data_IF_377728474955
#
_entry.id   IF_377728474955
#
_cell.length_a   1.000
_cell.length_b   1.000
_cell.length_c   1.000
_cell.angle_alpha   90.00
_cell.angle_beta   90.00
_cell.angle_gamma   90.00
#
_symmetry.space_group_name_H-M   'P 1'
#
loop_
_entity.id
_entity.type
_entity.pdbx_description
1 polymer ?
#
# COMPACT_ATOMS: atom_id res chain seq x y z
N UNK A 1 -10.28 18.47 -21.58
CA UNK A 1 -10.62 17.17 -20.47
C UNK A 1 -10.49 15.81 -20.89
N UNK A 2 -10.22 15.20 -20.08
CA UNK A 2 -10.13 13.69 -20.77
C UNK A 2 -11.61 12.75 -20.68
N UNK A 3 -12.07 12.38 -21.71
CA UNK A 3 -12.77 11.16 -21.53
C UNK A 3 -12.58 10.11 -20.91
N UNK A 4 -13.55 9.65 -20.27
CA UNK A 4 -13.60 8.12 -19.68
C UNK A 4 -14.26 6.76 -19.96
N UNK A 5 -13.88 5.79 -19.90
CA UNK A 5 -14.53 4.97 -20.48
C UNK A 5 -14.34 3.81 -19.55
N UNK A 6 -15.04 2.37 -19.25
CA UNK A 6 -14.93 1.15 -18.25
C UNK A 6 -15.24 1.38 -17.24
N UNK A 7 -15.74 2.80 -16.36
CA UNK A 7 -15.93 3.03 -14.85
C UNK A 7 -17.47 2.29 -14.79
N UNK A 8 -17.86 1.09 -14.21
CA UNK A 8 -18.91 0.39 -14.22
C UNK A 8 -19.05 0.48 -12.24
N UNK A 9 -20.73 0.17 -12.39
CA UNK A 9 -20.48 -0.21 -10.68
C UNK A 9 -20.05 -0.95 -9.86
N UNK A 10 -19.44 -1.93 -10.74
CA UNK A 10 -18.75 -2.76 -10.01
C UNK A 10 -17.70 -3.02 -10.07
N UNK A 11 -16.33 -1.83 -10.04
CA UNK A 11 -15.47 -0.86 -10.32
C UNK A 11 -15.33 -0.46 -8.87
N UNK A 12 -16.07 -0.21 -7.90
CA UNK A 12 -15.54 0.22 -6.47
C UNK A 12 -15.63 1.77 -6.97
N UNK A 13 -16.04 2.48 -8.07
CA UNK A 13 -16.47 3.89 -7.77
C UNK A 13 -15.33 4.75 -7.70
N UNK A 14 -14.54 4.36 -7.92
CA UNK A 14 -12.92 5.35 -8.08
C UNK A 14 -13.18 6.93 -7.39
N UNK A 15 -13.59 7.13 -6.45
CA UNK A 15 -13.57 7.71 -5.72
C UNK A 15 -14.50 8.63 -4.97
N UNK A 16 -15.76 7.85 -6.10
CA UNK A 16 -17.60 8.86 -5.47
C UNK A 16 -18.32 7.40 -5.34
N UNK A 17 -18.85 7.31 -3.95
CA UNK A 17 -19.89 5.96 -3.61
C UNK A 17 -21.48 6.29 -4.25
N UNK A 18 -21.54 7.99 -4.60
CA UNK A 18 -22.44 8.13 -5.36
C UNK A 18 -22.85 7.71 -6.94
N UNK A 19 -21.40 8.13 -7.61
CA UNK A 19 -21.90 7.76 -8.71
C UNK A 19 -21.58 6.40 -8.86
N UNK A 20 -21.16 5.14 -7.78
CA UNK A 20 -21.02 4.14 -7.88
C UNK A 20 -22.58 3.59 -7.98
N UNK A 21 -23.47 3.99 -7.92
CA UNK A 21 -24.70 3.94 -7.56
C UNK A 21 -25.20 3.56 -9.22
N UNK A 22 -25.18 5.09 -9.47
CA UNK A 22 -25.78 5.32 -10.74
C UNK A 22 -24.78 5.04 -12.08
N UNK A 23 -23.89 4.43 -12.46
CA UNK A 23 -22.93 3.86 -12.84
C UNK A 23 -23.71 2.44 -13.62
N UNK A 24 -23.26 2.22 -15.11
CA UNK A 24 -23.74 1.23 -15.98
C UNK A 24 -23.00 0.24 -14.87
N UNK A 25 -24.21 -0.93 -14.90
CA UNK A 25 -23.27 -2.40 -14.72
C UNK A 25 -22.44 -3.02 -15.90
N UNK A 26 -21.30 -4.02 -15.15
CA UNK A 26 -20.38 -4.35 -16.41
C UNK A 26 -21.50 -5.23 -17.25
N UNK A 27 -22.11 -6.29 -16.53
CA UNK A 27 -23.12 -7.18 -16.50
C UNK A 27 -23.54 -7.12 -18.08
N UNK A 28 -24.38 -5.83 -18.17
CA UNK A 28 -25.44 -5.26 -19.25
C UNK A 28 -24.57 -4.82 -20.64
N UNK A 29 -23.51 -4.91 -20.08
CA UNK A 29 -22.16 -4.73 -21.64
C UNK A 29 -21.93 -6.01 -22.25
N UNK A 30 -22.07 -7.31 -21.74
CA UNK A 30 -21.61 -8.42 -21.86
C UNK A 30 -22.39 -8.76 -23.53
N UNK A 31 -21.31 -9.75 -24.15
CA UNK A 31 -22.52 -10.03 -24.96
C UNK A 31 -22.15 -11.61 -25.43
N UNK A 32 -22.60 -11.87 -26.59
CA UNK A 32 -22.62 -13.40 -26.94
C UNK A 32 -21.04 -13.37 -27.63
N UNK A 33 -21.02 -12.03 -28.67
CA UNK A 33 -20.05 -12.01 -29.54
C UNK A 33 -19.15 -10.74 -29.83
N UNK A 34 -17.69 -10.60 -30.04
CA UNK A 34 -17.36 -9.00 -30.26
C UNK A 34 -17.39 -8.41 -31.32
N UNK A 35 -16.45 -7.28 -31.24
CA UNK A 35 -16.64 -6.68 -32.73
C UNK A 35 -15.76 -7.49 -33.68
N UNK A 36 -15.71 -7.23 -34.60
CA UNK A 36 -15.43 -7.89 -35.63
C UNK A 36 -13.62 -8.02 -36.05
N UNK A 37 -13.23 -6.39 -35.28
CA UNK A 37 -11.96 -5.98 -35.06
C UNK A 37 -11.72 -6.33 -33.42
N UNK A 38 -12.27 -6.78 -32.88
CA UNK A 38 -11.98 -6.83 -31.56
C UNK A 38 -10.48 -7.35 -30.81
N UNK A 39 -9.50 -8.26 -31.85
CA UNK A 39 -8.73 -8.26 -31.43
C UNK A 39 -7.56 -7.38 -31.37
N UNK A 40 -7.84 -6.42 -32.12
CA UNK A 40 -7.13 -4.91 -32.80
C UNK A 40 -7.45 -4.07 -31.44
N UNK A 41 -8.87 -3.81 -31.16
CA UNK A 41 -9.49 -3.26 -29.93
C UNK A 41 -8.67 -3.78 -28.76
N UNK A 42 -8.39 -5.06 -28.51
CA UNK A 42 -8.29 -5.48 -27.32
C UNK A 42 -6.43 -5.23 -27.09
N UNK A 43 -5.85 -5.05 -27.82
CA UNK A 43 -4.09 -4.69 -28.91
C UNK A 43 -3.88 -3.36 -27.72
N UNK A 44 -4.86 -2.52 -28.50
CA UNK A 44 -4.62 -1.09 -28.08
C UNK A 44 -5.10 -0.80 -26.81
N UNK A 45 -5.86 -1.38 -26.34
CA UNK A 45 -6.06 -1.30 -24.76
C UNK A 45 -5.08 -1.41 -23.92
N UNK A 46 -4.30 -2.27 -24.47
CA UNK A 46 -3.35 -3.30 -23.65
C UNK A 46 -1.59 -2.36 -23.70
N UNK A 47 -2.01 -1.67 -24.57
CA UNK A 47 -0.36 -0.91 -25.06
C UNK A 47 -0.14 0.70 -25.13
N UNK A 48 -1.73 0.78 -23.80
CA UNK A 48 -2.15 2.37 -23.80
C UNK A 48 -0.83 2.72 -22.87
N UNK A 49 -0.60 4.08 -22.36
CA UNK A 49 -0.15 4.50 -21.58
C UNK A 49 -0.37 4.07 -19.71
N UNK A 50 0.13 3.19 -19.17
CA UNK A 50 -0.17 3.44 -17.64
C UNK A 50 -0.24 4.60 -16.86
N UNK A 51 -0.61 5.39 -16.35
CA UNK A 51 -0.67 6.62 -14.81
C UNK A 51 -0.71 6.65 -13.58
N UNK A 52 -1.74 5.54 -13.33
CA UNK A 52 -1.59 5.04 -11.64
C UNK A 52 -1.83 3.36 -11.98
N UNK A 53 -1.19 2.87 -10.73
CA UNK A 53 -0.68 1.30 -10.78
C UNK A 53 -1.34 0.93 -9.40
N UNK A 54 -3.01 0.03 -9.53
CA UNK A 54 -3.57 -0.64 -8.44
C UNK A 54 -2.51 -1.78 -8.46
N UNK A 55 -1.67 -1.96 -7.66
CA UNK A 55 -1.11 -3.83 -7.39
C UNK A 55 -1.82 -4.74 -6.97
N UNK A 56 -3.02 -4.48 -6.69
CA UNK A 56 -3.85 -5.52 -6.01
C UNK A 56 -4.34 -6.67 -7.78
N UNK A 57 -5.01 -7.35 -6.98
CA UNK A 57 -6.11 -7.94 -8.45
C UNK A 57 -7.40 -8.07 -7.73
N UNK A 58 -8.14 -8.04 -8.72
CA UNK A 58 -9.57 -8.23 -8.47
C UNK A 58 -10.03 -9.86 -9.12
N UNK A 59 -11.31 -10.13 -8.38
CA UNK A 59 -11.87 -11.39 -9.29
C UNK A 59 -12.71 -10.90 -10.57
N UNK A 60 -12.74 -11.69 -11.49
CA UNK A 60 -13.67 -11.13 -12.37
C UNK A 60 -15.45 -11.38 -11.91
N UNK A 61 -15.62 -10.25 -12.12
CA UNK A 61 -16.97 -10.12 -11.93
C UNK A 61 -18.10 -10.46 -12.10
N UNK A 62 -17.98 -11.34 -13.72
CA UNK A 62 -18.61 -12.02 -14.52
C UNK A 62 -18.58 -13.36 -14.11
N UNK A 63 -17.60 -14.08 -14.05
CA UNK A 63 -17.64 -15.59 -13.74
C UNK A 63 -17.39 -15.77 -12.25
N UNK A 64 -16.29 -14.84 -11.63
CA UNK A 64 -15.63 -15.03 -10.49
C UNK A 64 -14.71 -15.96 -10.45
N UNK A 65 -13.82 -16.44 -11.27
CA UNK A 65 -13.12 -17.99 -11.60
C UNK A 65 -11.44 -17.06 -11.70
N UNK A 66 -11.45 -16.51 -12.41
CA UNK A 66 -10.10 -15.82 -12.62
C UNK A 66 -9.80 -14.70 -12.11
N UNK A 67 -8.58 -14.11 -11.88
CA UNK A 67 -8.16 -12.78 -11.20
C UNK A 67 -7.34 -11.88 -12.36
N UNK A 68 -7.91 -10.74 -11.93
CA UNK A 68 -7.43 -9.85 -13.33
C UNK A 68 -6.50 -9.05 -12.33
N UNK A 69 -4.89 -8.89 -12.66
CA UNK A 69 -3.77 -8.69 -12.32
C UNK A 69 -4.00 -6.94 -12.28
N UNK A 70 -3.74 -5.81 -11.43
CA UNK A 70 -4.13 -4.79 -11.72
C UNK A 70 -5.23 -4.11 -11.91
N UNK A 71 -6.07 -4.72 -11.82
CA UNK A 71 -7.45 -4.44 -11.77
C UNK A 71 -8.01 -2.89 -10.77
N UNK A 72 -8.27 -1.84 -11.15
CA UNK A 72 -8.07 -0.44 -11.11
C UNK A 72 -6.82 0.34 -11.13
N UNK A 73 -6.40 0.01 -11.93
CA UNK A 73 -5.14 0.52 -12.65
C UNK A 73 -5.78 1.35 -13.36
N UNK A 74 -4.95 2.93 -13.85
CA UNK A 74 -5.38 3.72 -14.84
C UNK A 74 -4.66 3.87 -15.79
N UNK A 75 -4.77 3.81 -17.19
CA UNK A 75 -4.60 3.95 -18.49
C UNK A 75 -5.10 4.85 -19.73
N UNK A 76 -4.07 5.86 -20.38
CA UNK A 76 -4.66 6.54 -21.14
C UNK A 76 -3.89 6.29 -22.49
N UNK A 77 -4.46 7.25 -23.59
CA UNK A 77 -3.95 7.42 -25.04
C UNK A 77 -3.43 8.57 -25.01
N UNK A 78 -3.60 9.70 -23.59
CA UNK A 78 -4.07 10.99 -24.39
C UNK A 78 -5.30 11.99 -24.11
N UNK A 79 -6.26 11.40 -24.62
CA UNK A 79 -7.72 11.85 -24.72
C UNK A 79 -8.82 11.07 -24.31
N UNK A 80 -8.66 10.05 -24.00
CA UNK A 80 -9.38 8.75 -22.95
C UNK A 80 -9.00 8.19 -22.07
N UNK A 81 -9.24 7.64 -20.97
CA UNK A 81 -8.96 7.41 -19.70
C UNK A 81 -9.71 5.82 -19.62
N UNK A 82 -9.19 4.78 -18.62
CA UNK A 82 -9.93 3.47 -19.02
C UNK A 82 -9.35 2.72 -17.77
N UNK A 83 -9.49 1.69 -17.39
CA UNK A 83 -9.22 0.82 -16.28
C UNK A 83 -8.55 -0.50 -17.08
N UNK A 84 -7.39 -0.62 -16.86
CA UNK A 84 -6.40 -2.21 -17.13
C UNK A 84 -7.23 -3.07 -17.37
N UNK A 85 -8.18 -3.56 -16.82
CA UNK A 85 -9.02 -4.68 -16.58
C UNK A 85 -10.41 -4.69 -17.83
N UNK A 86 -10.19 -3.79 -18.77
CA UNK A 86 -11.29 -3.43 -19.49
C UNK A 86 -10.97 -3.90 -20.96
N UNK A 87 -9.63 -4.83 -20.92
CA UNK A 87 -9.41 -5.09 -21.64
C UNK A 87 -9.69 -6.94 -21.95
N UNK A 88 -9.26 -7.00 -20.26
CA UNK A 88 -9.99 -8.69 -19.44
C UNK A 88 -11.25 -8.78 -19.72
N UNK A 89 -12.50 -7.63 -19.90
CA UNK A 89 -13.39 -8.24 -19.66
C UNK A 89 -14.22 -7.88 -21.50
N UNK A 90 -13.44 -7.19 -22.33
CA UNK A 90 -13.69 -6.91 -23.91
C UNK A 90 -13.33 -8.44 -24.30
N UNK A 91 -12.10 -9.19 -23.84
CA UNK A 91 -11.37 -10.37 -25.00
C UNK A 91 -11.91 -12.03 -24.21
N UNK A 92 -12.26 -11.58 -22.58
CA UNK A 92 -12.89 -12.48 -22.38
C UNK A 92 -14.60 -12.94 -22.05
N UNK A 93 -15.05 -11.72 -22.58
CA UNK A 93 -16.69 -11.40 -22.26
C UNK A 93 -17.26 -10.77 -23.27
N UNK A 94 -16.36 -9.81 -24.32
CA UNK A 94 -17.16 -9.48 -25.46
C UNK A 94 -17.59 -8.02 -24.83
N UNK A 95 -17.04 -7.45 -24.19
CA UNK A 95 -17.82 -6.13 -23.58
C UNK A 95 -17.98 -5.02 -24.39
N UNK A 96 -19.35 -4.58 -24.74
CA UNK A 96 -19.60 -3.48 -25.23
C UNK A 96 -18.79 -2.60 -24.94
N UNK A 97 -18.24 -1.60 -25.98
CA UNK A 97 -17.42 -0.25 -25.83
C UNK A 97 -18.71 0.95 -26.68
N UNK A 98 -18.14 1.95 -25.83
CA UNK A 98 -19.10 3.09 -26.32
C UNK A 98 -18.17 3.15 -28.13
N UNK A 99 -19.62 3.94 -28.84
CA UNK A 99 -19.02 3.46 -30.33
C UNK A 99 -17.75 4.97 -30.31
N UNK A 100 -17.76 5.90 -29.78
CA UNK A 100 -16.65 7.00 -30.15
C UNK A 100 -16.05 6.82 -29.49
N UNK A 101 -15.86 5.70 -28.78
CA UNK A 101 -14.34 5.05 -28.37
C UNK A 101 -13.31 4.16 -29.16
N UNK A 102 -14.85 3.46 -29.61
CA UNK A 102 -14.18 2.17 -30.91
C UNK A 102 -13.85 3.39 -32.21
N UNK A 103 -14.48 4.24 -32.28
CA UNK A 103 -14.05 5.00 -33.51
C UNK A 103 -12.63 5.95 -33.40
N UNK A 104 -12.35 6.42 -32.13
CA UNK A 104 -11.25 6.64 -31.91
C UNK A 104 -10.07 5.60 -32.18
N UNK A 105 -10.31 4.69 -31.44
CA UNK A 105 -9.18 3.55 -31.70
C UNK A 105 -8.95 3.42 -32.80
N UNK A 106 -9.95 3.18 -34.03
CA UNK A 106 -10.05 2.85 -35.40
C UNK A 106 -9.50 3.82 -36.04
N UNK A 107 -9.54 5.16 -35.40
CA UNK A 107 -9.04 6.60 -36.06
C UNK A 107 -7.79 6.61 -35.99
N UNK A 108 -7.14 6.20 -35.09
CA UNK A 108 -5.90 5.86 -34.52
C UNK A 108 -4.86 4.69 -35.47
N UNK A 109 -5.37 3.72 -35.85
CA UNK A 109 -4.99 3.04 -36.80
C UNK A 109 -4.73 1.49 -35.56
N UNK A 110 -5.52 1.31 -34.38
CA UNK A 110 -5.34 0.04 -33.26
C UNK A 110 -3.89 1.34 -32.88
N UNK A 111 -3.18 1.82 -32.91
CA UNK A 111 -1.90 2.55 -32.09
C UNK A 111 -1.95 3.44 -30.97
N UNK A 112 -1.58 2.85 -29.68
CA UNK A 112 -1.79 3.67 -28.48
C UNK A 112 -0.79 5.07 -29.07
N UNK A 113 -1.47 6.20 -28.56
CA UNK A 113 -0.04 7.67 -28.85
C UNK A 113 0.64 7.48 -27.36
N UNK A 114 2.18 7.35 -27.88
CA UNK A 114 3.13 7.37 -26.77
C UNK A 114 2.96 8.80 -26.47
N UNK A 115 2.50 8.98 -24.33
CA UNK A 115 3.06 10.23 -24.22
C UNK A 115 3.81 10.13 -23.21
N UNK A 116 4.12 11.95 -23.15
CA UNK A 116 5.11 12.62 -22.53
C UNK A 116 5.07 12.33 -20.91
N UNK A 117 6.20 12.45 -20.42
CA UNK A 117 6.11 12.43 -18.73
C UNK A 117 5.35 13.49 -17.78
N UNK A 118 5.24 14.87 -18.65
CA UNK A 118 4.87 15.50 -18.28
C UNK A 118 3.20 15.78 -18.44
N UNK A 119 3.00 14.89 -19.63
CA UNK A 119 1.85 15.05 -20.26
C UNK A 119 0.84 13.95 -19.41
N UNK A 120 1.81 12.73 -19.26
CA UNK A 120 0.92 11.95 -18.22
C UNK A 120 0.56 12.63 -16.65
N UNK A 121 1.53 12.88 -15.95
CA UNK A 121 1.73 13.68 -15.03
C UNK A 121 0.40 14.78 -15.01
N UNK A 122 0.23 15.31 -15.89
CA UNK A 122 -0.90 16.23 -15.90
C UNK A 122 -2.20 15.89 -16.07
N UNK A 123 -2.36 14.24 -16.44
CA UNK A 123 -3.64 13.89 -16.92
C UNK A 123 -3.76 13.12 -15.26
N UNK A 124 -3.11 13.14 -14.55
CA UNK A 124 -3.16 12.01 -13.46
C UNK A 124 -3.44 13.02 -12.28
N UNK A 125 -3.01 14.54 -12.38
CA UNK A 125 -3.41 15.65 -11.13
C UNK A 125 -4.75 15.54 -11.58
N UNK A 126 -5.29 15.86 -13.43
CA UNK A 126 -6.46 16.49 -13.50
C UNK A 126 -7.46 15.33 -13.06
N UNK A 127 -7.05 14.02 -12.82
CA UNK A 127 -7.81 12.87 -12.64
C UNK A 127 -8.44 13.04 -10.82
N UNK A 128 -6.85 13.12 -10.07
CA UNK A 128 -7.15 12.96 -8.79
C UNK A 128 -7.33 14.18 -7.80
N UNK A 129 -7.59 15.41 -8.62
CA UNK A 129 -7.44 16.73 -7.67
C UNK A 129 -8.89 16.81 -7.95
N UNK A 130 -9.95 16.47 -8.79
CA UNK A 130 -11.05 15.97 -8.79
C UNK A 130 -11.87 15.76 -8.09
N UNK A 131 -10.88 14.30 -7.47
CA UNK A 131 -11.67 13.50 -6.16
C UNK A 131 -11.23 13.90 -4.92
N UNK A 132 -10.06 14.82 -5.03
CA UNK A 132 -9.58 15.80 -3.22
C UNK A 132 -10.85 16.47 -2.86
N UNK A 133 -11.63 17.04 -3.88
CA UNK A 133 -12.95 17.80 -3.93
C UNK A 133 -14.07 17.30 -3.10
N UNK A 134 -14.36 15.60 -3.50
CA UNK A 134 -15.68 14.78 -2.63
C UNK A 134 -15.02 13.72 -2.22
N UNK A 135 -13.80 13.17 -1.68
CA UNK A 135 -14.17 12.27 -0.79
C UNK A 135 -13.89 12.39 0.93
N UNK A 136 -15.37 13.25 0.88
CA UNK A 136 -15.32 13.07 2.78
C UNK A 136 -16.55 12.46 2.66
N UNK A 137 -16.46 11.31 3.43
CA UNK A 137 -17.85 10.89 4.47
C UNK A 137 -17.85 9.46 4.04
N UNK A 138 -16.93 8.41 4.79
CA UNK A 138 -16.76 7.19 6.00
C UNK A 138 -16.54 8.33 7.42
N UNK A 139 -16.95 8.30 8.81
CA UNK A 139 -16.13 8.38 9.67
C UNK A 139 -14.79 7.71 9.67
N UNK A 140 -13.55 8.29 9.30
CA UNK A 140 -12.51 7.78 9.75
C UNK A 140 -12.42 7.60 11.02
N UNK A 141 -12.27 6.35 11.50
CA UNK A 141 -12.25 6.14 13.10
C UNK A 141 -10.84 7.02 13.06
N UNK A 142 -10.75 7.62 14.41
CA UNK A 142 -9.30 8.54 14.50
C UNK A 142 -8.46 7.49 15.27
N UNK A 143 -9.17 6.49 15.98
CA UNK A 143 -8.14 5.35 16.25
C UNK A 143 -7.43 4.63 14.60
N UNK A 144 -6.19 4.54 14.73
CA UNK A 144 -5.35 4.09 13.33
C UNK A 144 -4.27 2.97 13.85
N UNK A 145 -4.95 1.67 14.17
CA UNK A 145 -4.00 0.39 14.04
C UNK A 145 -3.04 0.68 13.57
N UNK A 146 -1.68 0.40 14.64
CA UNK A 146 -0.26 0.49 13.87
C UNK A 146 0.70 -0.85 14.73
N UNK A 147 1.57 -1.42 13.94
CA UNK A 147 2.66 -2.05 14.57
C UNK A 147 3.90 -1.32 14.26
N UNK A 148 4.69 -0.82 15.30
CA UNK A 148 5.73 -0.19 14.87
C UNK A 148 7.05 -0.84 15.91
N UNK A 149 8.28 -1.39 15.27
CA UNK A 149 9.22 -1.87 15.75
C UNK A 149 10.71 -0.89 15.97
N UNK A 150 11.80 -0.84 16.83
CA UNK A 150 12.80 0.31 16.83
C UNK A 150 14.09 -0.66 16.60
N UNK A 151 14.49 -0.39 15.37
CA UNK A 151 16.19 -1.14 14.95
C UNK A 151 16.83 -0.13 14.95
N UNK A 152 18.35 -1.03 14.79
CA UNK A 152 19.65 0.03 14.69
C UNK A 152 19.80 0.50 13.57
N UNK A 153 20.47 1.50 13.15
CA UNK A 153 20.83 2.33 12.18
C UNK A 153 20.53 1.15 11.25
N UNK A 154 19.89 1.06 10.00
CA UNK A 154 19.82 -0.02 8.94
C UNK A 154 21.55 0.18 8.39
N UNK A 155 21.56 -1.09 7.92
CA UNK A 155 22.53 -0.96 6.58
C UNK A 155 22.21 -1.25 5.45
N UNK A 156 23.01 -1.55 3.88
CA UNK A 156 22.63 -2.04 3.29
C UNK A 156 22.47 -3.67 3.43
N UNK A 157 23.20 -4.32 3.92
CA UNK A 157 23.30 -5.85 4.39
C UNK A 157 21.91 -5.99 5.64
N UNK A 158 21.90 -4.83 6.90
CA UNK A 158 20.74 -5.60 7.47
C UNK A 158 19.00 -5.19 7.03
N UNK A 159 19.11 -4.46 5.92
CA UNK A 159 17.86 -3.92 4.88
C UNK A 159 17.48 -4.79 4.31
N UNK A 160 18.51 -5.26 3.25
CA UNK A 160 17.97 -6.90 2.71
C UNK A 160 18.03 -7.87 3.84
N UNK A 161 18.59 -7.78 5.08
CA UNK A 161 18.17 -8.88 5.75
C UNK A 161 16.54 -8.74 6.39
N UNK A 162 16.38 -7.80 6.67
CA UNK A 162 14.99 -7.47 6.92
C UNK A 162 13.60 -7.76 6.04
N UNK A 163 14.24 -7.42 4.54
CA UNK A 163 12.93 -7.65 3.42
C UNK A 163 13.22 -9.00 3.43
N UNK A 164 13.77 -9.71 3.47
CA UNK A 164 13.90 -11.16 3.51
C UNK A 164 13.45 -11.79 4.47
N UNK A 165 13.50 -11.58 5.54
CA UNK A 165 12.82 -11.58 7.00
C UNK A 165 11.25 -11.24 6.78
N UNK A 166 11.12 -10.17 6.36
CA UNK A 166 9.57 -10.19 5.55
C UNK A 166 8.58 -11.00 4.53
N UNK A 167 9.73 -10.97 3.84
CA UNK A 167 9.38 -12.24 2.85
C UNK A 167 9.17 -13.67 3.43
N UNK A 168 10.01 -14.52 4.13
CA UNK A 168 9.99 -14.98 5.01
C UNK A 168 8.58 -15.43 5.84
N UNK A 169 8.17 -14.47 6.10
CA UNK A 169 6.99 -13.98 7.25
C UNK A 169 5.70 -14.13 5.85
N UNK A 170 5.74 -13.98 5.04
CA UNK A 170 4.54 -13.85 4.25
C UNK A 170 4.45 -12.53 3.86
N UNK A 171 5.32 -11.35 3.90
CA UNK A 171 5.44 -10.22 3.47
C UNK A 171 6.03 -9.65 2.28
N UNK A 172 5.80 -8.90 1.33
CA UNK A 172 6.45 -8.88 0.19
C UNK A 172 6.54 -7.63 -0.01
N UNK A 173 7.60 -6.87 -0.01
CA UNK A 173 7.92 -5.63 -0.37
C UNK A 173 8.17 -5.01 -1.76
N UNK A 174 7.81 -6.11 -2.69
CA UNK A 174 7.24 -6.15 -4.56
C UNK A 174 6.13 -6.46 -4.40
N UNK A 175 5.15 -6.60 -5.45
CA UNK A 175 4.16 -6.83 -5.41
C UNK A 175 4.51 -8.31 -5.93
N UNK A 176 3.55 -9.68 -5.54
CA UNK A 176 3.99 -10.46 -6.21
C UNK A 176 3.80 -11.28 -7.63
N UNK A 177 2.91 -10.96 -8.19
CA UNK A 177 2.69 -10.67 -9.54
C UNK A 177 3.52 -9.83 -10.63
N UNK A 178 3.82 -8.61 -9.78
CA UNK A 178 4.95 -7.99 -10.88
C UNK A 178 5.72 -7.53 -10.76
N UNK A 179 6.38 -7.60 -9.33
CA UNK A 179 7.76 -7.74 -9.15
C UNK A 179 7.90 -6.14 -9.18
N UNK A 180 7.30 -5.17 -8.96
CA UNK A 180 7.05 -3.59 -8.79
C UNK A 180 7.18 -3.84 -7.30
N UNK A 181 7.82 -2.43 -6.86
CA UNK A 181 8.41 -1.71 -5.49
C UNK A 181 7.90 -0.53 -5.96
N UNK A 182 6.84 0.09 -5.17
CA UNK A 182 6.51 1.64 -5.04
C UNK A 182 6.33 2.10 -3.29
N UNK A 183 6.74 2.83 -3.87
CA UNK A 183 6.49 3.92 -2.57
C UNK A 183 6.74 5.15 -2.68
N UNK A 184 7.67 6.35 -1.33
CA UNK A 184 8.28 7.34 -1.80
C UNK A 184 9.62 7.26 -0.29
N UNK A 185 10.54 8.45 -0.80
CA UNK A 185 11.27 8.27 0.03
C UNK A 185 11.96 10.09 0.28
N UNK A 186 12.14 10.34 1.35
CA UNK A 186 11.99 11.87 1.89
C UNK A 186 13.62 12.45 1.99
N UNK A 187 13.69 13.25 1.97
CA UNK A 187 15.64 13.46 2.16
C UNK A 187 15.46 14.38 3.51
N UNK A 188 16.51 14.67 4.24
CA UNK A 188 16.50 15.47 5.59
C UNK A 188 15.87 16.86 5.15
N UNK A 189 16.34 17.05 4.12
CA UNK A 189 15.33 18.96 3.59
C UNK A 189 14.47 18.51 3.05
N UNK A 190 13.45 17.39 3.44
CA UNK A 190 11.91 17.73 3.11
C UNK A 190 11.92 17.37 1.77
N UNK A 191 12.64 16.82 0.81
CA UNK A 191 12.40 16.71 -0.80
C UNK A 191 11.97 15.22 -0.84
N UNK A 192 10.88 15.51 -1.28
CA UNK A 192 9.68 14.03 -1.31
C UNK A 192 10.28 13.30 -2.90
N UNK A 193 10.58 12.43 -3.17
CA UNK A 193 10.63 11.38 -4.20
C UNK A 193 10.31 10.06 -4.87
N UNK A 194 9.67 9.78 -5.98
CA UNK A 194 9.67 8.43 -5.85
C UNK A 194 10.29 7.18 -5.47
N UNK A 195 10.09 6.19 -4.97
CA UNK A 195 10.60 5.09 -5.02
C UNK A 195 10.13 4.05 -5.58
N UNK A 196 11.17 3.72 -7.23
CA UNK A 196 10.65 2.49 -7.97
C UNK A 196 12.20 1.19 -8.17
N UNK A 197 11.43 -0.05 -8.29
CA UNK A 197 12.61 -0.59 -8.55
C UNK A 197 12.28 -2.09 -8.10
N UNK A 198 13.33 -3.04 -7.63
CA UNK A 198 13.03 -3.67 -6.44
C UNK A 198 13.18 -3.78 -5.25
N UNK A 199 13.42 -5.08 -4.72
CA UNK A 199 14.16 -5.09 -3.15
C UNK A 199 15.41 -4.55 -2.68
N UNK A 200 16.42 -4.50 -3.81
CA UNK A 200 17.99 -4.15 -3.92
C UNK A 200 17.56 -2.73 -3.39
N UNK A 201 16.96 -1.78 -4.58
CA UNK A 201 16.58 -0.19 -4.61
C UNK A 201 15.97 0.19 -2.89
N UNK A 202 15.43 -0.54 -2.47
CA UNK A 202 14.44 0.14 -0.97
C UNK A 202 15.67 -0.68 0.21
N UNK A 203 16.57 -1.49 -0.39
CA UNK A 203 17.37 -1.62 0.81
C UNK A 203 18.88 -0.92 0.53
N UNK A 204 18.83 0.02 -0.33
CA UNK A 204 19.69 0.97 -0.29
C UNK A 204 19.62 2.18 0.15
N UNK A 205 17.60 2.38 -0.32
CA UNK A 205 17.54 3.82 0.66
C UNK A 205 17.15 3.59 1.79
N UNK A 206 16.61 2.26 2.50
CA UNK A 206 16.56 2.52 3.78
C UNK A 206 18.04 2.47 4.27
N UNK A 207 19.15 2.36 3.86
CA UNK A 207 20.25 2.48 4.63
C UNK A 207 20.82 3.59 4.36
N UNK A 208 20.19 4.70 3.01
CA UNK A 208 21.31 5.38 2.92
C UNK A 208 20.89 6.52 3.95
N UNK A 209 22.06 7.67 4.52
CA UNK A 209 21.73 8.51 5.33
C UNK A 209 20.74 9.98 4.87
N UNK A 210 20.89 10.00 3.41
CA UNK A 210 20.24 11.06 2.96
C UNK A 210 18.97 11.19 3.34
N UNK A 211 17.99 10.05 3.25
CA UNK A 211 16.70 9.64 3.01
C UNK A 211 16.72 9.59 4.95
N UNK A 212 15.23 10.56 5.68
CA UNK A 212 14.79 10.27 6.97
C UNK A 212 13.63 9.91 6.91
N UNK A 213 13.04 9.46 6.01
CA UNK A 213 11.40 8.78 5.66
C UNK A 213 11.83 8.58 4.74
N UNK A 214 11.58 6.85 4.40
CA UNK A 214 11.02 5.55 3.08
C UNK A 214 9.74 5.13 3.66
N UNK A 215 8.89 5.67 2.82
CA UNK A 215 7.35 4.73 2.52
C UNK A 215 7.14 3.59 1.51
N UNK A 216 6.80 2.26 1.78
CA UNK A 216 6.52 1.37 0.32
C UNK A 216 5.29 0.77 0.99
N UNK A 217 5.23 -0.25 0.12
CA UNK A 217 3.92 -1.09 0.64
C UNK A 217 4.46 -2.65 1.00
N UNK A 218 3.85 -3.06 1.90
CA UNK A 218 4.35 -4.47 2.33
C UNK A 218 2.75 -5.42 2.09
N UNK A 219 2.98 -6.84 1.14
CA UNK A 219 1.84 -7.38 0.13
C UNK A 219 1.82 -8.29 1.19
N UNK A 220 0.64 -8.42 1.36
CA UNK A 220 0.21 -9.78 2.30
C UNK A 220 -0.52 -10.52 0.93
N UNK A 221 -0.54 -12.37 0.40
CA UNK A 221 -0.92 -12.34 -1.03
C UNK A 221 -0.73 -11.31 -2.08
N UNK A 222 -1.78 -11.57 -2.15
CA UNK A 222 -1.56 -11.15 -4.11
C UNK A 222 -2.37 -9.43 -4.21
N UNK A 223 -3.20 -8.93 -2.86
CA UNK A 223 -4.49 -8.18 -3.18
C UNK A 223 -4.57 -7.62 -1.56
N UNK A 224 -3.84 -7.68 -0.79
CA UNK A 224 -3.41 -7.14 0.31
C UNK A 224 -2.41 -6.06 0.63
N UNK A 225 -2.19 -4.98 1.14
CA UNK A 225 -1.12 -4.64 1.25
C UNK A 225 -1.34 -3.60 2.54
N UNK A 226 -0.33 -3.53 3.39
CA UNK A 226 -0.26 -2.65 4.33
C UNK A 226 1.16 -1.33 4.04
N UNK A 227 0.92 -0.23 4.57
CA UNK A 227 1.55 0.93 4.19
C UNK A 227 2.84 0.46 5.37
N UNK A 228 4.04 0.53 4.77
CA UNK A 228 5.16 0.61 5.60
C UNK A 228 6.03 1.82 5.90
N UNK A 229 6.52 2.56 7.09
CA UNK A 229 7.42 3.66 6.81
C UNK A 229 8.33 3.47 7.79
N UNK A 230 9.38 3.78 7.24
CA UNK A 230 10.68 3.66 8.00
C UNK A 230 11.05 5.22 8.30
N UNK A 231 11.32 5.51 9.31
CA UNK A 231 11.94 6.68 9.91
C UNK A 231 13.46 6.89 10.70
N UNK A 232 13.88 7.66 10.36
CA UNK A 232 14.94 7.80 10.89
C UNK A 232 15.14 8.65 12.28
N UNK A 233 15.14 7.78 13.27
CA UNK A 233 15.05 8.74 14.80
C UNK A 233 16.10 9.76 14.60
N UNK A 234 17.15 9.04 15.02
CA UNK A 234 19.12 9.19 14.91
C UNK A 234 19.66 8.66 14.11
N UNK A 235 21.37 9.24 14.14
CA UNK A 235 22.40 8.63 13.48
C UNK A 235 22.34 6.88 13.78
N UNK A 236 22.27 6.41 14.73
CA UNK A 236 21.90 4.90 15.52
C UNK A 236 20.66 4.13 15.81
N UNK A 237 19.49 4.63 15.05
CA UNK A 237 17.92 3.99 15.57
C UNK A 237 17.70 4.58 13.87
N UNK A 238 16.58 3.71 13.81
CA UNK A 238 15.43 3.66 13.05
C UNK A 238 13.85 2.70 13.60
N UNK A 239 12.81 3.30 12.77
CA UNK A 239 11.70 2.91 13.55
C UNK A 239 11.18 2.77 11.84
N UNK A 240 10.71 1.51 12.53
CA UNK A 240 9.74 0.74 11.27
C UNK A 240 7.84 0.57 11.48
N UNK A 241 7.36 1.33 10.71
CA UNK A 241 5.74 1.45 11.46
C UNK A 241 5.21 0.67 10.53
N UNK A 242 4.22 -0.12 10.40
CA UNK A 242 3.31 -0.75 9.99
C UNK A 242 1.87 -0.19 9.81
N UNK A 243 1.10 0.28 9.39
CA UNK A 243 -0.15 0.12 9.25
C UNK A 243 -1.27 -0.78 9.13
N UNK A 244 -1.79 -1.42 9.72
CA UNK A 244 -2.33 -2.35 9.92
C UNK A 244 -3.98 -1.85 10.08
N UNK A 245 -4.05 -0.64 10.08
CA UNK A 245 -5.10 -0.15 9.83
C UNK A 245 -5.76 -0.54 8.14
N UNK A 246 -4.68 -0.33 7.39
CA UNK A 246 -4.79 -0.48 5.72
C UNK A 246 -5.33 -2.08 5.62
N UNK A 247 -5.78 -2.82 6.28
CA UNK A 247 -5.56 -4.37 6.50
C UNK A 247 -7.01 -4.29 6.55
N UNK A 248 -8.00 -5.12 5.96
CA UNK A 248 -9.20 -5.33 6.35
C UNK A 248 -9.43 -6.18 7.94
N UNK A 249 -10.16 -5.38 8.82
CA UNK A 249 -10.97 -6.07 10.32
C UNK A 249 -10.61 -7.91 10.24
N UNK A 250 -10.97 -8.10 9.25
CA UNK A 250 -10.97 -10.07 9.03
C UNK A 250 -9.11 -10.59 9.45
N UNK A 251 -8.75 -10.06 9.10
CA UNK A 251 -7.27 -10.09 8.56
C UNK A 251 -6.55 -9.45 9.42
N UNK A 252 -6.87 -8.60 10.25
CA UNK A 252 -5.78 -7.82 10.77
C UNK A 252 -4.77 -8.88 11.97
N UNK A 253 -5.34 -10.23 12.27
CA UNK A 253 -4.39 -10.80 13.38
C UNK A 253 -3.68 -11.94 12.65
N UNK A 254 -3.57 -11.91 11.25
CA UNK A 254 -3.14 -12.53 10.19
C UNK A 254 -1.68 -12.05 10.13
N UNK A 255 -2.59 -10.40 9.34
CA UNK A 255 -1.17 -9.23 9.34
C UNK A 255 -0.30 -9.27 11.03
N UNK A 256 -0.74 -9.40 11.88
CA UNK A 256 -0.04 -9.04 13.10
C UNK A 256 0.58 -10.00 13.12
N UNK A 257 -0.09 -11.40 13.19
CA UNK A 257 1.04 -12.88 13.43
C UNK A 257 2.23 -12.69 12.53
N UNK A 258 2.27 -12.16 11.06
CA UNK A 258 3.36 -12.18 9.79
C UNK A 258 4.58 -11.21 10.51
N UNK A 259 3.97 -9.60 11.29
CA UNK A 259 4.51 -8.89 11.34
C UNK A 259 5.92 -9.48 12.93
N UNK A 260 4.86 -10.52 13.61
CA UNK A 260 5.22 -11.14 14.40
C UNK A 260 6.76 -11.54 14.20
N UNK A 261 6.16 -12.97 13.40
CA UNK A 261 6.85 -13.85 12.65
C UNK A 261 7.82 -13.00 12.41
N UNK A 262 8.19 -12.04 11.47
CA UNK A 262 9.11 -11.27 11.25
C UNK A 262 9.87 -10.70 12.32
N UNK A 263 9.67 -10.08 12.95
CA UNK A 263 10.38 -9.30 14.43
C UNK A 263 10.99 -10.99 14.89
N UNK A 264 10.09 -11.60 15.17
CA UNK A 264 10.90 -13.02 16.26
C UNK A 264 12.08 -13.72 15.29
N UNK A 265 11.90 -13.24 14.19
CA UNK A 265 13.67 -13.50 12.95
C UNK A 265 14.76 -12.81 13.46
N UNK A 266 14.68 -11.58 14.33
CA UNK A 266 15.78 -10.86 14.09
C UNK A 266 15.30 -9.67 15.95
N UNK A 267 15.03 -10.72 17.03
CA UNK A 267 14.18 -10.16 18.17
C UNK A 267 15.44 -9.97 18.92
N UNK A 268 16.61 -10.54 18.88
CA UNK A 268 18.07 -9.81 19.59
C UNK A 268 18.56 -8.42 18.79
N UNK A 269 18.31 -7.89 17.82
CA UNK A 269 18.71 -6.38 17.56
C UNK A 269 17.29 -5.35 17.70
N UNK A 270 16.32 -5.73 18.13
CA UNK A 270 14.83 -4.88 18.11
C UNK A 270 15.66 -4.46 19.52
N UNK A 271 15.21 -2.67 19.32
CA UNK A 271 15.38 -1.48 20.32
C UNK A 271 14.30 -1.56 21.05
N UNK A 272 12.95 -2.07 20.88
CA UNK A 272 11.60 -2.03 21.06
C UNK A 272 11.01 -1.94 20.35
N UNK A 273 9.17 -2.54 20.79
CA UNK A 273 8.20 -2.78 19.83
C UNK A 273 6.96 -1.91 20.42
N UNK A 274 5.96 -1.82 19.26
CA UNK A 274 4.54 -1.47 20.13
C UNK A 274 3.65 -2.05 19.14
N UNK A 275 2.43 -3.27 19.69
CA UNK A 275 1.54 -3.58 18.80
C UNK A 275 0.46 -2.78 19.19
N UNK A 276 -0.27 -2.30 18.47
CA UNK A 276 -1.93 -1.58 18.54
C UNK A 276 -2.85 -1.98 18.03
N UNK A 277 -3.50 -2.87 17.78
CA UNK A 277 -5.00 -3.74 17.73
C UNK A 277 -5.67 -2.12 17.16
N UNK A 278 -5.76 -1.32 18.07
CA UNK A 278 -6.96 -0.98 18.70
C UNK A 278 -6.88 1.03 18.14
N UNK A 279 -5.76 1.15 17.98
CA UNK A 279 -5.12 2.65 17.55
C UNK A 279 -4.85 3.67 18.48
N UNK A 280 -5.33 3.09 19.66
CA UNK A 280 -5.75 4.07 21.27
C UNK A 280 -3.56 4.84 21.67
N UNK A 281 -2.81 4.53 21.48
CA UNK A 281 -1.64 4.76 21.74
C UNK A 281 -1.04 5.74 20.40
N UNK A 282 -1.89 6.19 19.36
CA UNK A 282 -1.21 6.56 17.92
C UNK A 282 -0.65 8.04 18.24
N UNK A 283 -1.22 9.01 19.12
CA UNK A 283 -0.31 9.94 19.52
C UNK A 283 0.36 10.35 21.02
N UNK A 284 1.04 8.54 21.44
CA UNK A 284 2.04 8.62 22.29
C UNK A 284 3.52 8.67 21.45
N UNK A 285 4.00 9.36 22.52
CA UNK A 285 5.66 9.76 21.90
C UNK A 285 6.50 8.30 22.42
N UNK A 286 6.16 7.65 21.29
CA UNK A 286 6.89 5.75 21.50
C UNK A 286 8.20 5.97 21.68
N UNK A 287 8.91 7.39 20.30
CA UNK A 287 10.43 7.62 20.22
C UNK A 287 11.07 8.01 21.51
N UNK A 288 10.61 8.43 22.26
CA UNK A 288 11.28 9.13 23.62
C UNK A 288 10.77 7.99 24.78
N UNK A 289 10.65 6.67 24.47
CA UNK A 289 9.43 5.90 25.89
C UNK A 289 10.68 4.98 25.16
N UNK A 290 10.64 4.27 23.83
CA UNK A 290 11.36 3.03 23.51
C UNK A 290 12.90 3.42 23.03
N UNK A 291 13.59 4.83 22.44
CA UNK A 291 14.67 5.19 22.26
C UNK A 291 15.09 6.34 22.57
N UNK A 292 14.36 7.24 23.29
CA UNK A 292 14.69 8.64 23.40
C UNK A 292 14.70 8.87 25.13
N UNK A 293 14.81 10.28 25.37
CA UNK A 293 14.62 10.50 27.00
C UNK A 293 13.21 10.93 27.08
N UNK A 294 12.91 11.01 28.47
CA UNK A 294 11.94 12.04 29.17
C UNK A 294 10.23 11.34 28.46
N UNK A 295 10.60 10.47 27.96
CA UNK A 295 9.07 9.88 27.52
C UNK A 295 8.17 9.56 28.74
N UNK A 296 6.98 10.06 29.04
CA UNK A 296 6.29 9.79 29.91
C UNK A 296 4.82 8.62 29.18
N UNK A 297 4.76 7.23 29.71
CA UNK A 297 4.00 6.49 29.42
C UNK A 297 2.53 7.00 29.74
N UNK A 298 1.75 7.83 28.79
CA UNK A 298 0.04 8.42 29.20
C UNK A 298 -0.80 7.08 28.43
N UNK A 299 -0.81 6.71 27.96
CA UNK A 299 -1.84 5.54 27.25
C UNK A 299 -0.74 4.19 26.68
N UNK A 300 -1.75 2.90 27.43
CA UNK A 300 -1.15 1.10 27.49
C UNK A 300 -1.35 0.41 25.72
N UNK A 301 -0.77 0.77 24.88
CA UNK A 301 -1.21 -0.30 23.70
C UNK A 301 -1.05 -1.62 24.16
N UNK A 302 -1.78 -2.33 23.24
CA UNK A 302 -2.09 -4.01 23.41
C UNK A 302 -1.06 -4.44 23.96
N UNK A 303 0.06 -4.41 23.04
CA UNK A 303 1.35 -5.09 23.32
C UNK A 303 2.73 -4.07 23.31
N UNK A 304 3.67 -4.26 24.47
CA UNK A 304 4.80 -2.92 24.15
C UNK A 304 6.05 -3.59 24.77
N UNK A 305 6.86 -4.08 24.18
CA UNK A 305 8.62 -4.47 23.89
C UNK A 305 9.41 -3.13 24.29
N UNK A 306 10.43 -3.53 25.67
CA UNK A 306 11.13 -2.15 25.81
C UNK A 306 12.00 -2.75 26.54
N UNK A 307 13.20 -2.24 25.82
CA UNK A 307 14.93 -3.05 26.75
C UNK A 307 14.96 -2.91 28.36
N UNK A 308 15.19 -3.92 28.83
CA UNK A 308 15.66 -4.14 29.96
C UNK A 308 16.43 -2.97 30.93
N UNK A 309 17.28 -2.65 30.34
CA UNK A 309 18.16 -1.35 30.42
C UNK A 309 17.28 -0.08 31.04
N UNK A 310 16.15 0.11 30.07
CA UNK A 310 15.58 1.48 30.11
C UNK A 310 14.12 1.20 31.37
N UNK A 311 14.08 -0.08 31.59
CA UNK A 311 12.98 -0.39 32.86
C UNK A 311 13.20 0.56 33.96
N UNK A 312 14.39 1.12 34.52
CA UNK A 312 14.05 1.90 35.71
C UNK A 312 14.14 3.73 35.32
N UNK A 313 13.82 3.82 33.64
CA UNK A 313 13.55 5.17 33.62
C UNK A 313 12.23 4.99 33.35
N UNK A 314 10.94 4.71 33.50
CA UNK A 314 9.73 4.46 33.54
C UNK A 314 9.24 3.20 34.49
N UNK A 315 8.84 3.93 35.89
CA UNK A 315 8.28 3.12 36.64
C UNK A 315 6.97 3.13 36.79
N UNK A 316 6.38 3.50 34.96
CA UNK A 316 5.10 3.00 35.08
C UNK A 316 4.82 0.99 34.67
N UNK A 317 5.70 0.95 34.18
CA UNK A 317 6.41 -0.55 33.84
C UNK A 317 6.48 -1.40 35.12
N UNK A 318 6.93 -1.26 36.35
CA UNK A 318 7.29 -1.60 37.74
C UNK A 318 6.06 -2.43 38.02
N UNK A 319 5.03 -1.97 37.57
CA UNK A 319 3.80 -2.50 38.91
C UNK A 319 3.21 -3.71 37.68
N UNK A 320 3.76 -3.58 36.45
CA UNK A 320 3.28 -4.41 35.24
C UNK A 320 4.56 -5.85 35.71
N UNK A 321 3.91 -7.39 35.09
CA UNK A 321 4.96 -8.09 34.84
C UNK A 321 5.26 -8.66 33.71
N UNK A 322 6.27 -8.27 33.47
CA UNK A 322 6.65 -8.15 31.68
C UNK A 322 7.36 -9.51 31.54
N UNK A 323 7.20 -9.94 30.39
CA UNK A 323 7.49 -11.66 30.21
C UNK A 323 9.12 -11.05 29.15
N UNK A 324 9.64 -12.07 29.34
CA UNK A 324 11.47 -11.66 28.36
C UNK A 324 11.04 -11.96 27.33
N UNK A 325 11.66 -11.41 26.60
CA UNK A 325 11.63 -11.33 24.75
C UNK A 325 13.20 -11.38 24.32
N UNK A 326 13.95 -12.50 24.06
CA UNK A 326 15.54 -11.81 23.88
C UNK A 326 15.86 -10.55 25.15
N UNK A 327 16.31 -9.41 24.44
CA UNK A 327 16.88 -7.97 25.35
C UNK A 327 15.52 -6.87 26.01
N UNK A 328 14.36 -7.75 25.46
CA UNK A 328 13.56 -6.60 25.83
C UNK A 328 12.66 -7.70 27.12
N UNK A 329 11.69 -7.09 27.67
CA UNK A 329 10.73 -7.04 28.41
C UNK A 329 9.30 -6.32 27.63
N UNK A 330 8.65 -7.76 28.04
CA UNK A 330 7.32 -7.64 27.18
C UNK A 330 6.24 -7.36 27.90
N UNK A 331 5.49 -5.93 27.72
CA UNK A 331 4.42 -5.77 28.81
C UNK A 331 2.63 -5.61 27.58
N UNK A 332 1.66 -6.75 28.64
CA UNK A 332 0.27 -6.65 27.56
C UNK A 332 -0.49 -5.67 28.53
N UNK A 333 -1.16 -4.89 27.79
CA UNK A 333 -2.37 -4.15 28.49
C UNK A 333 -3.42 -5.45 28.86
N UNK A 334 -3.48 -5.41 30.72
CA UNK A 334 -4.71 -6.12 31.19
C UNK A 334 -5.68 -6.26 30.52
N UNK A 335 -6.40 -7.04 30.24
CA UNK A 335 -7.69 -7.37 29.78
C UNK A 335 -8.80 -6.83 30.83
N UNK A 336 -9.07 -6.32 30.33
CA UNK A 336 -10.84 -5.40 31.18
C UNK A 336 -11.82 -6.54 31.74
#
# INVERSE_FOLDING_TARGET
>A
MIKRVGFYREFGGHGDPSASASAPSLRDAVRAAGEWDEDQIVAYLESATEIYSTMGAERDVITGDDWIPGAGSLVTDGSWLWLVELAHYVRNHHMALPSDFVDHIRANGYVSPSLSHEQSLKIFNEYFDRDASHGATAPRSTLRPFFTWYVPALTNTSSAALIKQLGAAGLSVAHPLTDALFGFRETVEGRKGPLMGGPDVLAASLADGQYRDVEFQCWMGYDQSLATHVRRIDPSAQKVTFQIADVPEADREDAVAALVRALDQDAAHCLGFVIDRIGTSGEQDWDRVLVGHGGQLAVLPDIVGIRRERLSAHPEFAAAHGTEYGPLAVFHRPER
#
